data_IF_342765478148
#
_entry.id   IF_342765478148
#
_cell.length_a   1.000
_cell.length_b   1.000
_cell.length_c   1.000
_cell.angle_alpha   90.00
_cell.angle_beta   90.00
_cell.angle_gamma   90.00
#
_symmetry.space_group_name_H-M   'P 1'
#
loop_
_entity.id
_entity.type
_entity.pdbx_description
1 polymer ?
#
# COMPACT_ATOMS: atom_id res chain seq x y z
N UNK A 1 -21.77 25.90 -40.35
CA UNK A 1 -22.20 26.94 -38.36
C UNK A 1 -20.95 25.61 -38.00
N UNK A 2 -19.73 25.68 -37.97
CA UNK A 2 -19.01 24.13 -37.43
C UNK A 2 -18.98 25.02 -35.77
N UNK A 3 -19.02 24.17 -35.19
CA UNK A 3 -19.21 24.62 -33.58
C UNK A 3 -17.73 24.32 -33.00
N UNK A 4 -17.27 25.68 -31.96
CA UNK A 4 -16.24 25.58 -31.46
C UNK A 4 -15.50 24.79 -30.82
N UNK A 5 -16.78 23.88 -30.28
CA UNK A 5 -17.02 22.73 -29.45
C UNK A 5 -15.68 21.80 -29.70
N UNK A 6 -15.69 21.33 -31.26
CA UNK A 6 -14.94 20.35 -31.92
C UNK A 6 -13.34 20.53 -32.10
N UNK A 7 -13.00 21.40 -31.49
CA UNK A 7 -11.21 21.85 -31.68
C UNK A 7 -10.73 21.19 -29.85
N UNK A 8 -11.55 20.89 -29.27
CA UNK A 8 -10.93 20.44 -27.97
C UNK A 8 -11.36 18.61 -27.75
N UNK A 9 -9.90 17.84 -26.81
CA UNK A 9 -10.04 16.82 -27.05
C UNK A 9 -9.99 16.84 -25.29
N UNK A 10 -11.33 16.00 -24.26
CA UNK A 10 -10.40 15.43 -23.50
C UNK A 10 -9.33 14.77 -22.99
N UNK A 11 -8.52 15.30 -21.95
CA UNK A 11 -6.77 13.92 -21.91
C UNK A 11 -7.64 13.39 -20.79
N UNK A 12 -6.99 12.28 -20.17
CA UNK A 12 -7.53 11.55 -18.92
C UNK A 12 -5.72 11.39 -18.83
N UNK A 13 -5.14 12.50 -17.65
CA UNK A 13 -3.90 11.71 -17.09
C UNK A 13 -4.20 11.58 -15.73
N UNK A 14 -3.60 10.56 -15.31
CA UNK A 14 -3.17 10.38 -13.47
C UNK A 14 -4.46 10.38 -12.63
N UNK A 15 -5.54 10.55 -12.94
CA UNK A 15 -7.29 10.10 -12.23
C UNK A 15 -7.60 11.88 -12.34
N UNK A 16 -7.03 12.77 -13.38
CA UNK A 16 -7.44 14.15 -13.98
C UNK A 16 -8.27 14.01 -14.87
N UNK A 17 -8.97 15.41 -15.59
CA UNK A 17 -9.78 15.26 -16.71
C UNK A 17 -9.94 16.99 -17.06
N UNK A 18 -8.65 17.44 -18.02
CA UNK A 18 -8.59 18.66 -18.77
C UNK A 18 -9.11 18.62 -20.26
N UNK A 19 -9.48 19.98 -20.91
CA UNK A 19 -9.66 20.01 -21.65
C UNK A 19 -8.27 20.19 -22.60
N UNK A 20 -7.78 19.98 -23.59
CA UNK A 20 -6.69 20.48 -24.84
C UNK A 20 -6.82 20.58 -25.90
N UNK A 21 -6.12 21.61 -26.62
CA UNK A 21 -6.45 21.77 -27.98
C UNK A 21 -6.13 20.25 -28.79
N UNK A 22 -7.21 19.90 -29.99
CA UNK A 22 -6.81 18.84 -31.08
C UNK A 22 -6.02 19.38 -32.12
N UNK A 23 -4.87 18.79 -32.17
CA UNK A 23 -3.76 18.59 -33.13
C UNK A 23 -4.20 18.17 -34.29
N UNK A 24 -3.99 19.18 -34.93
CA UNK A 24 -4.58 19.01 -36.27
C UNK A 24 -3.40 17.98 -37.19
N UNK A 25 -4.03 17.05 -38.22
CA UNK A 25 -3.24 15.88 -38.61
C UNK A 25 -2.47 16.69 -39.94
N UNK A 26 -2.83 17.69 -40.29
CA UNK A 26 -2.28 18.20 -41.76
C UNK A 26 -1.37 19.54 -40.54
N UNK A 27 -0.36 19.96 -39.91
CA UNK A 27 0.03 21.20 -39.64
C UNK A 27 0.68 22.06 -41.08
N UNK A 28 0.59 23.37 -41.16
CA UNK A 28 1.38 24.60 -41.97
C UNK A 28 2.64 24.52 -41.14
N UNK A 29 3.43 25.36 -41.49
CA UNK A 29 5.05 24.87 -41.12
C UNK A 29 4.76 25.45 -39.91
N UNK A 30 5.84 25.18 -38.62
CA UNK A 30 5.88 25.85 -37.51
C UNK A 30 6.10 26.58 -37.29
N UNK A 31 4.94 27.23 -36.86
CA UNK A 31 4.85 28.67 -36.03
C UNK A 31 5.70 28.49 -34.54
N UNK A 32 6.56 28.54 -34.19
CA UNK A 32 7.16 28.44 -33.47
C UNK A 32 6.33 29.15 -32.37
N UNK A 33 5.65 27.96 -31.84
CA UNK A 33 4.11 28.42 -29.97
C UNK A 33 6.02 28.46 -28.96
N UNK A 34 6.32 29.11 -28.48
CA UNK A 34 6.78 29.37 -27.62
C UNK A 34 6.53 28.73 -26.37
N UNK A 35 6.16 27.79 -26.05
CA UNK A 35 5.34 26.35 -24.74
C UNK A 35 6.61 25.73 -23.83
N UNK A 36 7.44 26.41 -23.94
CA UNK A 36 8.75 26.24 -22.47
C UNK A 36 8.59 25.57 -21.26
N UNK A 37 7.52 26.62 -21.23
CA UNK A 37 6.69 26.69 -19.65
C UNK A 37 5.87 25.96 -19.19
N UNK A 38 5.07 26.01 -19.99
CA UNK A 38 3.87 24.64 -19.14
C UNK A 38 4.59 23.59 -19.37
N UNK A 39 5.56 22.67 -19.88
CA UNK A 39 6.13 21.08 -19.90
C UNK A 39 7.59 21.75 -18.66
N UNK A 40 7.64 22.67 -18.49
CA UNK A 40 8.64 22.86 -16.71
C UNK A 40 7.51 23.21 -16.09
N UNK A 41 6.03 23.67 -15.75
CA UNK A 41 5.73 23.50 -14.66
C UNK A 41 5.03 21.96 -14.43
N UNK A 42 4.92 21.58 -15.55
CA UNK A 42 4.43 19.73 -15.82
C UNK A 42 5.45 19.32 -14.63
N UNK A 43 6.86 18.86 -14.99
CA UNK A 43 7.23 18.90 -13.91
C UNK A 43 7.72 19.01 -13.00
N UNK A 44 7.29 20.17 -12.50
CA UNK A 44 7.54 20.60 -11.16
C UNK A 44 6.18 20.18 -10.53
N UNK A 45 5.20 20.34 -11.37
CA UNK A 45 3.62 19.91 -10.06
C UNK A 45 3.96 18.18 -10.12
N UNK A 46 4.87 17.31 -11.13
CA UNK A 46 4.82 15.63 -10.73
C UNK A 46 5.62 15.49 -9.62
N UNK A 47 6.90 16.55 -9.63
CA UNK A 47 7.94 16.36 -8.72
C UNK A 47 7.46 16.39 -7.12
N UNK A 48 6.74 17.30 -7.13
CA UNK A 48 6.07 17.93 -5.56
C UNK A 48 5.41 17.09 -5.59
N UNK A 49 4.67 16.20 -6.22
CA UNK A 49 3.54 15.28 -6.09
C UNK A 49 4.05 14.01 -5.60
N UNK A 50 5.03 13.86 -6.24
CA UNK A 50 5.81 12.42 -5.74
C UNK A 50 6.93 12.42 -4.54
N UNK A 51 7.22 13.48 -4.47
CA UNK A 51 7.97 14.12 -3.12
C UNK A 51 6.52 13.83 -2.00
N UNK A 52 5.45 14.19 -2.25
CA UNK A 52 4.33 14.37 -0.83
C UNK A 52 3.96 12.99 -1.03
N UNK A 53 4.16 12.10 -1.74
CA UNK A 53 3.53 10.74 -2.00
C UNK A 53 5.04 9.86 -1.16
N UNK A 54 6.06 10.27 -1.21
CA UNK A 54 7.33 9.52 -0.66
C UNK A 54 7.51 9.70 1.03
N UNK A 55 7.21 11.15 0.79
CA UNK A 55 7.07 11.66 2.42
C UNK A 55 6.02 11.33 2.96
N UNK A 56 4.71 10.66 2.58
CA UNK A 56 3.68 9.88 3.35
C UNK A 56 3.85 8.69 3.68
N UNK A 57 5.01 7.88 2.75
CA UNK A 57 4.95 6.55 3.14
C UNK A 57 5.91 6.24 3.57
N UNK A 58 6.73 6.98 3.60
CA UNK A 58 8.10 7.05 4.62
C UNK A 58 7.87 7.49 6.14
N UNK A 59 6.40 8.15 6.46
CA UNK A 59 5.97 8.02 7.67
C UNK A 59 5.06 7.19 7.89
N UNK A 60 4.44 6.25 7.42
CA UNK A 60 3.47 5.22 7.56
C UNK A 60 4.80 4.01 7.80
N UNK A 61 5.34 3.78 7.01
CA UNK A 61 6.57 2.85 7.00
C UNK A 61 7.06 2.62 8.32
N UNK A 62 8.05 3.81 8.97
CA UNK A 62 7.81 4.05 10.43
C UNK A 62 7.00 3.94 11.09
N UNK A 63 5.80 4.02 11.17
CA UNK A 63 4.51 4.08 11.95
C UNK A 63 4.21 2.49 12.02
N UNK A 64 4.20 1.88 10.92
CA UNK A 64 4.36 0.31 10.67
C UNK A 64 5.90 -0.52 11.82
N UNK A 65 6.86 -0.19 11.50
CA UNK A 65 7.94 -0.11 12.02
C UNK A 65 7.80 -0.29 13.74
N UNK A 66 7.13 0.95 14.02
CA UNK A 66 7.05 1.19 15.76
C UNK A 66 5.94 0.49 16.19
N UNK A 67 4.95 0.41 15.33
CA UNK A 67 3.88 -0.83 15.88
C UNK A 67 4.25 -2.52 15.62
N UNK A 68 5.15 -2.57 14.59
CA UNK A 68 5.67 -3.72 14.31
C UNK A 68 6.72 -4.41 16.02
N UNK A 69 7.49 -3.44 16.16
CA UNK A 69 8.45 -3.49 17.39
C UNK A 69 7.93 -3.41 18.56
N UNK A 70 6.87 -2.73 18.74
CA UNK A 70 5.81 -2.69 19.78
C UNK A 70 5.20 -4.16 20.25
N UNK A 71 4.19 -4.56 19.31
CA UNK A 71 4.21 -5.60 19.35
C UNK A 71 5.24 -6.69 19.85
N UNK A 72 5.99 -6.86 18.60
CA UNK A 72 7.17 -8.03 19.46
C UNK A 72 7.82 -7.79 20.58
N UNK A 73 8.44 -6.69 21.41
CA UNK A 73 8.35 -6.42 22.60
C UNK A 73 7.52 -6.75 23.40
N UNK A 74 5.70 -6.74 23.28
CA UNK A 74 5.26 -7.22 24.14
C UNK A 74 5.12 -8.59 24.08
N UNK A 75 5.05 -9.47 23.18
CA UNK A 75 5.35 -10.98 22.95
C UNK A 75 6.52 -11.45 23.56
N UNK A 76 7.83 -11.22 23.64
CA UNK A 76 9.19 -11.19 24.23
C UNK A 76 8.72 -11.30 25.90
N UNK A 77 8.21 -10.30 26.13
CA UNK A 77 8.12 -9.38 27.07
C UNK A 77 7.07 -10.89 28.31
N UNK A 78 5.60 -11.21 27.56
CA UNK A 78 4.65 -11.95 27.78
C UNK A 78 5.01 -13.01 28.18
N UNK A 79 6.69 -13.93 27.32
CA UNK A 79 6.60 -15.54 27.21
C UNK A 79 8.45 -15.98 27.42
N UNK A 80 9.05 -16.03 28.82
CA UNK A 80 10.29 -16.23 28.26
C UNK A 80 10.48 -18.01 27.82
N UNK A 81 9.45 -18.43 27.53
CA UNK A 81 9.43 -19.83 26.42
C UNK A 81 8.98 -19.81 25.06
N UNK A 82 8.29 -18.47 24.56
CA UNK A 82 8.79 -18.36 22.75
C UNK A 82 10.09 -17.81 22.79
N UNK A 83 10.94 -17.27 23.65
CA UNK A 83 12.63 -16.82 22.89
C UNK A 83 13.16 -18.09 22.30
N UNK A 84 12.76 -19.07 22.33
CA UNK A 84 13.77 -20.65 21.92
C UNK A 84 13.23 -20.57 20.51
N UNK A 85 11.70 -20.60 19.93
CA UNK A 85 10.79 -20.58 19.11
C UNK A 85 11.25 -19.49 18.46
N UNK A 86 11.29 -18.67 18.58
CA UNK A 86 11.68 -17.36 17.31
C UNK A 86 13.60 -16.96 16.72
N UNK A 87 14.41 -18.02 17.23
CA UNK A 87 15.56 -18.27 17.35
C UNK A 87 15.48 -19.06 16.25
N UNK A 88 14.81 -20.13 16.29
CA UNK A 88 14.47 -21.22 14.74
C UNK A 88 14.02 -20.79 13.60
N UNK A 89 12.96 -19.59 13.96
CA UNK A 89 12.37 -19.21 12.66
C UNK A 89 13.21 -17.98 11.85
N UNK A 90 14.16 -17.62 12.73
CA UNK A 90 15.14 -16.46 11.47
C UNK A 90 16.06 -17.26 11.29
N UNK A 91 16.89 -18.41 11.57
CA UNK A 91 17.80 -19.20 11.00
C UNK A 91 16.75 -19.75 9.94
N UNK A 92 15.45 -20.11 9.79
CA UNK A 92 15.20 -21.21 8.50
C UNK A 92 14.39 -19.89 7.54
N UNK A 93 14.50 -18.43 7.86
CA UNK A 93 14.14 -17.54 6.49
C UNK A 93 15.06 -17.27 5.44
N UNK A 94 16.21 -17.74 5.65
CA UNK A 94 17.76 -17.15 4.72
C UNK A 94 17.79 -18.67 4.14
N UNK A 95 17.24 -19.72 3.86
CA UNK A 95 17.47 -20.97 3.70
C UNK A 95 16.30 -21.42 2.47
N UNK A 96 14.86 -20.96 2.70
CA UNK A 96 13.80 -21.10 1.98
C UNK A 96 12.90 -20.92 1.66
N UNK A 97 12.91 -20.99 -0.14
CA UNK A 97 12.09 -21.13 -0.52
C UNK A 97 12.10 -21.75 -1.94
N UNK A 98 11.24 -22.86 -2.88
CA UNK A 98 9.73 -22.44 -2.42
C UNK A 98 9.17 -23.87 -1.84
N UNK A 99 8.22 -24.35 -1.39
CA UNK A 99 6.73 -24.83 -1.77
C UNK A 99 6.05 -25.21 -1.10
N UNK A 100 4.87 -25.52 -1.70
CA UNK A 100 3.33 -25.61 -1.31
C UNK A 100 3.69 -26.54 -0.24
N UNK A 101 2.67 -26.04 1.08
CA UNK A 101 1.90 -27.42 1.74
C UNK A 101 1.01 -26.63 2.42
N UNK A 102 -0.41 -25.93 2.95
CA UNK A 102 -1.17 -25.33 3.50
C UNK A 102 -1.65 -26.37 4.45
N UNK A 103 -1.63 -26.88 5.24
CA UNK A 103 -2.22 -27.42 6.07
C UNK A 103 -1.82 -27.64 7.42
N UNK A 104 -1.26 -26.34 8.27
CA UNK A 104 -0.65 -26.41 9.83
C UNK A 104 -1.20 -25.39 10.10
N UNK A 105 -1.24 -24.44 9.48
CA UNK A 105 -2.58 -23.15 9.98
C UNK A 105 -4.22 -23.48 9.89
N UNK A 106 -4.86 -24.40 9.63
CA UNK A 106 -6.29 -24.49 9.86
C UNK A 106 -6.70 -25.25 11.29
N UNK A 107 -5.42 -26.21 11.54
CA UNK A 107 -5.91 -27.12 12.75
C UNK A 107 -5.68 -25.61 13.99
N UNK A 108 -4.98 -24.95 13.83
CA UNK A 108 -4.56 -24.07 15.15
C UNK A 108 -6.09 -23.20 15.45
N UNK A 109 -6.74 -23.12 14.29
CA UNK A 109 -7.74 -22.22 14.39
C UNK A 109 -9.12 -22.98 14.72
N UNK A 110 -8.92 -24.09 14.09
CA UNK A 110 -10.23 -25.16 14.89
C UNK A 110 -10.29 -25.85 15.56
N UNK A 111 -9.10 -25.66 16.98
CA UNK A 111 -8.84 -25.74 18.10
C UNK A 111 -9.51 -24.49 18.52
N UNK A 112 -8.92 -23.30 18.66
CA UNK A 112 -9.66 -22.13 19.42
C UNK A 112 -10.93 -21.77 19.64
N UNK A 113 -11.72 -22.31 18.19
CA UNK A 113 -13.68 -22.37 17.97
C UNK A 113 -13.71 -23.62 18.76
N UNK A 114 -12.88 -24.50 19.00
CA UNK A 114 -13.50 -25.59 19.59
C UNK A 114 -13.89 -25.65 21.10
N UNK A 115 -13.20 -24.65 21.50
CA UNK A 115 -12.91 -24.06 23.34
C UNK A 115 -14.45 -23.98 23.21
N UNK A 116 -15.16 -24.37 24.61
CA UNK A 116 -16.39 -24.29 24.56
C UNK A 116 -16.20 -22.74 25.81
N UNK A 117 -17.30 -22.13 25.85
CA UNK A 117 -17.08 -20.77 26.49
C UNK A 117 -16.96 -20.86 27.70
N UNK A 118 -16.26 -20.52 28.78
CA UNK A 118 -16.01 -20.66 30.24
C UNK A 118 -17.26 -20.43 30.43
N UNK A 119 -18.08 -21.17 30.73
CA UNK A 119 -19.48 -21.32 31.60
C UNK A 119 -18.64 -21.32 33.39
N UNK A 120 -18.65 -19.99 33.99
CA UNK A 120 -18.36 -20.01 35.27
C UNK A 120 -20.00 -21.04 36.13
N UNK A 121 -19.11 -22.34 36.39
CA UNK A 121 -20.07 -23.14 37.11
C UNK A 121 -20.33 -22.68 38.63
N UNK A 122 -19.59 -21.92 39.22
CA UNK A 122 -19.86 -21.40 40.65
C UNK A 122 -20.55 -20.49 41.35
N UNK A 123 -22.18 -20.43 40.27
CA UNK A 123 -23.29 -19.87 41.21
C UNK A 123 -24.43 -21.06 41.00
N UNK A 124 -24.28 -21.83 41.25
CA UNK A 124 -25.76 -23.04 41.28
C UNK A 124 -25.15 -24.02 42.42
N UNK A 125 -24.64 -23.64 44.02
CA UNK A 125 -24.97 -24.04 45.02
C UNK A 125 -25.33 -23.21 46.04
N UNK A 126 -26.75 -22.76 46.29
CA UNK A 126 -27.28 -22.17 47.55
C UNK A 126 -28.08 -23.20 47.65
#
# INVERSE_FOLDING_TARGET
MESEDDDWELCYDDGFVYKRKRRRLNPPEPVNSSEPDSEILRKERKKHTLLKLKSKYEKEILQWENLSNTLRSLQISSSPQLQQQQQQQQQHQTLSLPSTSSSTQSNLLDDLLSQPPFINSDLYFA
#
